data_IF_708470710522
#
_entry.id   IF_708470710522
#
_cell.length_a   1.000
_cell.length_b   1.000
_cell.length_c   1.000
_cell.angle_alpha   90.00
_cell.angle_beta   90.00
_cell.angle_gamma   90.00
#
_symmetry.space_group_name_H-M   'P 1'
#
loop_
_entity.id
_entity.type
_entity.pdbx_description
1 polymer ?
#
# COMPACT_ATOMS: atom_id res chain seq x y z
N UNK A 1 -41.06 -13.00 -6.96
CA UNK A 1 -40.10 -11.50 -7.32
C UNK A 1 -39.02 -11.90 -7.64
N UNK A 2 -38.32 -11.36 -9.00
CA UNK A 2 -37.11 -11.30 -10.06
C UNK A 2 -36.41 -10.26 -9.34
N UNK A 3 -35.30 -10.08 -9.31
CA UNK A 3 -34.30 -9.13 -8.60
C UNK A 3 -33.95 -8.56 -9.70
N UNK A 4 -34.21 -7.68 -10.46
CA UNK A 4 -33.99 -7.05 -11.82
C UNK A 4 -32.52 -6.34 -10.87
N UNK A 5 -31.08 -7.03 -11.27
CA UNK A 5 -30.21 -6.69 -11.46
C UNK A 5 -29.18 -6.15 -12.09
N UNK A 6 -28.73 -5.08 -12.70
CA UNK A 6 -28.05 -4.09 -13.77
C UNK A 6 -26.36 -5.16 -13.86
N UNK A 7 -26.68 -5.16 -15.47
CA UNK A 7 -25.15 -6.33 -15.77
C UNK A 7 -24.43 -5.59 -15.54
N UNK A 8 -24.44 -4.24 -15.50
CA UNK A 8 -23.38 -3.31 -15.68
C UNK A 8 -23.05 -3.15 -14.31
N UNK A 9 -23.56 -3.07 -13.12
CA UNK A 9 -23.29 -3.10 -11.92
C UNK A 9 -22.61 -4.42 -11.55
N UNK A 10 -23.21 -5.61 -12.07
CA UNK A 10 -22.57 -6.96 -11.90
C UNK A 10 -21.31 -7.01 -11.99
N UNK A 11 -20.49 -6.42 -13.60
CA UNK A 11 -19.71 -6.64 -14.03
C UNK A 11 -18.93 -5.84 -13.41
N UNK A 12 -18.71 -3.99 -12.85
CA UNK A 12 -17.99 -3.70 -12.62
C UNK A 12 -17.55 -4.07 -10.77
N UNK A 13 -18.78 -5.11 -10.49
CA UNK A 13 -18.16 -5.69 -8.65
C UNK A 13 -17.62 -7.09 -9.14
N UNK A 14 -17.62 -7.51 -10.16
CA UNK A 14 -17.02 -8.69 -10.67
C UNK A 14 -14.97 -7.93 -10.73
N UNK A 15 -14.72 -7.19 -11.89
CA UNK A 15 -13.23 -6.31 -12.48
C UNK A 15 -12.92 -5.85 -10.56
N UNK A 16 -13.89 -5.19 -10.01
CA UNK A 16 -13.76 -4.71 -8.27
C UNK A 16 -12.84 -5.93 -7.67
N UNK A 17 -13.48 -7.06 -7.73
CA UNK A 17 -13.09 -8.19 -7.13
C UNK A 17 -11.67 -8.90 -7.59
N UNK A 18 -11.85 -8.85 -8.52
CA UNK A 18 -10.63 -9.38 -9.25
C UNK A 18 -8.95 -8.24 -8.64
N UNK A 19 -9.40 -6.83 -8.95
CA UNK A 19 -8.23 -6.22 -8.56
C UNK A 19 -8.06 -6.63 -7.21
N UNK A 20 -8.74 -6.49 -6.39
CA UNK A 20 -8.50 -6.74 -4.69
C UNK A 20 -7.81 -8.16 -5.15
N UNK A 21 -8.33 -9.29 -5.48
CA UNK A 21 -7.68 -10.30 -5.63
C UNK A 21 -6.11 -10.35 -6.12
N UNK A 22 -5.60 -9.55 -6.98
CA UNK A 22 -4.48 -8.61 -7.33
C UNK A 22 -3.65 -8.42 -6.82
N UNK A 23 -4.21 -7.25 -6.07
CA UNK A 23 -3.78 -6.22 -4.41
C UNK A 23 -3.47 -7.49 -3.69
N UNK A 24 -4.03 -8.25 -3.14
CA UNK A 24 -3.88 -9.14 -1.91
C UNK A 24 -2.62 -10.17 -2.33
N UNK A 25 -2.48 -10.45 -3.35
CA UNK A 25 -1.72 -11.54 -3.60
C UNK A 25 -0.47 -10.68 -3.98
N UNK A 26 -0.75 -9.37 -4.65
CA UNK A 26 0.80 -8.37 -4.62
C UNK A 26 1.07 -8.67 -3.02
N UNK A 27 -0.19 -8.11 -2.55
CA UNK A 27 0.97 -7.92 -0.96
C UNK A 27 1.41 -8.87 0.03
N UNK A 28 0.57 -10.01 -0.65
CA UNK A 28 1.69 -11.40 0.09
C UNK A 28 3.15 -11.63 -0.57
N UNK A 29 3.06 -11.62 -1.97
CA UNK A 29 4.23 -11.35 -2.75
C UNK A 29 5.19 -10.55 -2.53
N UNK A 30 4.83 -9.47 -2.04
CA UNK A 30 5.83 -8.39 -2.12
C UNK A 30 6.13 -7.95 -0.69
N UNK A 31 5.02 -8.60 0.27
CA UNK A 31 5.44 -8.14 1.67
C UNK A 31 5.35 -6.77 2.40
N UNK A 32 5.18 -6.04 1.76
CA UNK A 32 5.13 -4.73 2.50
C UNK A 32 4.66 -4.10 1.96
N UNK A 33 3.02 -3.61 2.14
CA UNK A 33 2.79 -2.54 1.72
C UNK A 33 3.34 -1.07 1.09
N UNK A 34 2.56 -0.60 0.01
CA UNK A 34 3.21 0.86 -0.34
C UNK A 34 3.53 1.91 1.37
N UNK A 35 2.30 1.58 2.02
CA UNK A 35 1.91 2.53 3.44
C UNK A 35 3.22 2.15 4.42
N UNK A 36 3.20 0.63 4.80
CA UNK A 36 4.29 0.07 5.56
C UNK A 36 5.75 0.21 5.31
N UNK A 37 6.01 0.69 3.72
CA UNK A 37 7.03 1.32 3.14
C UNK A 37 7.74 2.59 3.52
N UNK A 38 6.63 3.60 3.27
CA UNK A 38 6.94 4.71 3.73
C UNK A 38 7.09 5.24 5.14
N UNK A 39 6.36 4.04 5.90
CA UNK A 39 6.56 4.39 7.15
C UNK A 39 8.04 4.37 7.47
N UNK A 40 8.50 3.04 7.20
CA UNK A 40 9.53 2.60 7.22
C UNK A 40 10.89 3.42 6.59
N UNK A 41 10.48 4.26 5.51
CA UNK A 41 11.15 4.97 4.40
C UNK A 41 11.14 7.08 6.23
N UNK A 42 10.24 6.94 6.16
CA UNK A 42 10.47 7.85 6.95
C UNK A 42 10.93 7.40 8.71
N UNK A 43 10.75 6.68 9.25
CA UNK A 43 11.31 6.39 10.23
C UNK A 43 13.24 6.03 10.15
N UNK A 44 13.29 5.54 8.73
CA UNK A 44 14.48 5.79 8.50
C UNK A 44 15.29 7.36 8.20
N UNK A 45 14.40 8.49 8.00
CA UNK A 45 14.77 9.37 7.56
C UNK A 45 15.16 10.27 8.27
N UNK A 46 14.11 10.08 10.09
CA UNK A 46 14.20 10.49 10.96
C UNK A 46 15.62 10.04 11.33
N UNK A 47 15.61 8.94 11.63
CA UNK A 47 16.84 8.54 12.42
C UNK A 47 18.05 9.07 12.09
N UNK A 48 17.96 9.19 10.57
CA UNK A 48 19.46 9.73 9.54
C UNK A 48 19.78 11.28 10.31
N UNK A 49 18.34 11.83 10.19
CA UNK A 49 18.54 13.51 10.62
C UNK A 49 19.00 13.55 12.23
N UNK A 50 18.33 12.26 13.18
CA UNK A 50 18.90 12.59 14.58
C UNK A 50 20.18 12.30 14.66
N UNK A 51 20.48 10.98 14.00
CA UNK A 51 22.21 11.01 14.02
C UNK A 51 22.93 12.27 13.02
N UNK A 52 22.38 12.83 12.18
CA UNK A 52 23.18 13.69 11.47
C UNK A 52 23.14 14.80 12.62
N UNK A 53 22.13 15.44 13.24
CA UNK A 53 22.29 16.79 14.18
C UNK A 53 23.05 16.05 15.77
N UNK A 54 23.66 14.70 15.55
CA UNK A 54 24.88 14.54 17.00
C UNK A 54 25.71 14.44 16.41
N UNK A 55 26.10 14.64 15.04
CA UNK A 55 27.36 14.64 14.51
C UNK A 55 28.11 15.85 14.92
N UNK A 56 29.37 15.57 15.26
CA UNK A 56 30.57 16.61 16.11
C UNK A 56 31.33 17.43 15.19
N UNK A 57 31.45 16.80 14.07
CA UNK A 57 31.94 17.54 12.32
C UNK A 57 30.77 17.27 11.50
N UNK A 58 30.76 18.12 10.90
CA UNK A 58 29.93 17.83 9.28
C UNK A 58 30.93 17.97 8.28
N UNK A 59 30.27 16.67 7.67
CA UNK A 59 31.51 16.42 6.06
C UNK A 59 30.90 17.39 4.97
#
# INVERSE_FOLDING_TARGET
MAKIVSLAKVKKAATRKADRMEANANAAKFGRSKAARKLDEAAAEKAARDLEAHRREPD
#
